data_IF_987303131647
#
_entry.id   IF_987303131647
#
_cell.length_a   1.000
_cell.length_b   1.000
_cell.length_c   1.000
_cell.angle_alpha   90.00
_cell.angle_beta   90.00
_cell.angle_gamma   90.00
#
_symmetry.space_group_name_H-M   'P 1'
#
loop_
_entity.id
_entity.type
_entity.pdbx_description
1 polymer ?
#
# COMPACT_ATOMS: atom_id res chain seq x y z
N UNK A 1 -41.09 -10.88 -51.04
CA UNK A 1 -40.33 -11.32 -49.98
C UNK A 1 -38.99 -10.52 -49.95
N UNK A 2 -38.93 -9.11 -48.82
CA UNK A 2 -37.37 -8.54 -48.74
C UNK A 2 -37.33 -9.13 -47.69
N UNK A 3 -36.15 -9.44 -48.21
CA UNK A 3 -35.33 -10.19 -46.88
C UNK A 3 -33.98 -8.70 -46.78
N UNK A 4 -34.19 -8.21 -45.53
CA UNK A 4 -33.41 -7.02 -44.36
C UNK A 4 -31.90 -7.20 -44.92
N UNK A 5 -30.91 -6.75 -44.94
CA UNK A 5 -29.67 -6.91 -45.64
C UNK A 5 -28.89 -7.46 -43.80
N UNK A 6 -28.62 -8.33 -43.71
CA UNK A 6 -27.86 -9.39 -42.62
C UNK A 6 -27.03 -8.19 -42.27
N UNK A 7 -27.33 -7.65 -40.42
CA UNK A 7 -25.80 -6.95 -40.01
C UNK A 7 -24.62 -7.56 -39.80
N UNK A 8 -24.21 -7.04 -40.20
CA UNK A 8 -22.46 -7.86 -39.90
C UNK A 8 -22.45 -8.12 -38.57
N UNK A 9 -21.91 -9.50 -38.15
CA UNK A 9 -21.67 -9.96 -36.90
C UNK A 9 -20.86 -8.95 -36.14
N UNK A 10 -21.17 -8.18 -35.35
CA UNK A 10 -20.09 -6.93 -34.22
C UNK A 10 -18.96 -7.95 -33.88
N UNK A 11 -18.12 -7.35 -34.25
CA UNK A 11 -16.60 -8.18 -34.60
C UNK A 11 -16.46 -7.47 -32.87
N UNK A 12 -16.18 -8.07 -31.51
CA UNK A 12 -16.14 -7.86 -30.34
C UNK A 12 -14.87 -6.93 -30.57
N UNK A 13 -15.19 -5.52 -30.52
CA UNK A 13 -13.81 -4.68 -30.49
C UNK A 13 -13.16 -4.71 -29.36
N UNK A 14 -11.36 -5.15 -30.10
CA UNK A 14 -10.74 -5.58 -29.04
C UNK A 14 -10.35 -4.44 -27.78
N UNK A 15 -10.32 -5.35 -26.73
CA UNK A 15 -10.22 -4.49 -25.24
C UNK A 15 -9.37 -3.09 -25.40
N UNK A 16 -9.72 -2.39 -25.38
CA UNK A 16 -9.21 -0.64 -25.30
C UNK A 16 -7.63 -1.50 -24.38
N UNK A 17 -6.56 -0.69 -25.55
CA UNK A 17 -5.35 -0.91 -24.74
C UNK A 17 -4.99 0.19 -24.25
N UNK A 18 -4.86 -0.11 -23.23
CA UNK A 18 -4.10 1.56 -22.58
C UNK A 18 -2.48 1.54 -22.86
N UNK A 19 -2.29 2.84 -23.48
CA UNK A 19 -0.86 3.09 -24.30
C UNK A 19 -0.11 3.56 -22.82
N UNK A 20 -0.87 4.41 -22.21
CA UNK A 20 -0.10 5.29 -20.95
C UNK A 20 -1.04 5.10 -19.81
N UNK A 21 0.24 4.99 -19.15
CA UNK A 21 0.43 4.24 -17.40
C UNK A 21 -1.00 5.65 -17.03
N UNK A 22 -2.36 4.46 -16.38
CA UNK A 22 -3.40 5.23 -15.88
C UNK A 22 -3.17 6.31 -14.70
N UNK A 23 -3.69 7.51 -14.27
CA UNK A 23 -3.41 8.14 -13.18
C UNK A 23 -3.39 7.52 -11.87
N UNK A 24 -4.72 6.70 -11.68
CA UNK A 24 -4.63 5.48 -10.23
C UNK A 24 -3.25 5.10 -9.86
N UNK A 25 -3.05 4.53 -11.11
CA UNK A 25 -1.58 3.77 -10.74
C UNK A 25 -0.39 4.28 -10.86
N UNK A 26 -0.39 5.71 -11.05
CA UNK A 26 0.36 6.81 -10.64
C UNK A 26 0.04 7.45 -9.21
N UNK A 27 -1.26 7.75 -9.13
CA UNK A 27 -1.11 8.28 -7.60
C UNK A 27 -0.92 6.75 -6.58
N UNK A 28 -1.49 5.87 -6.32
CA UNK A 28 -0.71 4.96 -6.01
C UNK A 28 0.55 4.79 -5.54
N UNK A 29 1.22 4.83 -6.84
CA UNK A 29 3.03 4.64 -6.88
C UNK A 29 3.07 5.81 -5.91
N UNK A 30 2.81 6.97 -5.80
CA UNK A 30 3.20 8.36 -4.99
C UNK A 30 2.72 7.90 -4.28
N UNK A 31 1.66 7.90 -3.65
CA UNK A 31 1.31 7.39 -1.94
C UNK A 31 2.23 5.91 -1.18
N UNK A 32 2.31 5.05 -2.10
CA UNK A 32 3.35 4.18 -1.50
C UNK A 32 4.69 5.12 -1.12
N UNK A 33 4.93 5.88 -2.30
CA UNK A 33 6.36 6.51 -1.83
C UNK A 33 6.33 7.68 -0.69
N UNK A 34 5.07 8.56 -0.18
CA UNK A 34 4.81 8.90 0.79
C UNK A 34 4.83 8.10 2.04
N UNK A 35 3.76 6.94 1.79
CA UNK A 35 4.39 6.11 2.97
C UNK A 35 5.55 5.17 2.95
N UNK A 36 6.52 4.69 2.49
CA UNK A 36 7.93 4.99 2.06
C UNK A 36 8.50 6.03 3.34
N UNK A 37 8.57 7.81 2.55
CA UNK A 37 9.21 7.96 3.12
C UNK A 37 8.63 8.94 4.56
N UNK A 38 7.19 8.67 5.11
CA UNK A 38 6.51 8.91 6.31
C UNK A 38 7.27 7.63 7.31
N UNK A 39 7.42 6.58 6.63
CA UNK A 39 7.81 5.29 7.78
C UNK A 39 8.95 5.69 7.54
N UNK A 40 9.88 6.32 6.80
CA UNK A 40 11.17 6.65 7.46
C UNK A 40 11.32 7.65 8.39
N UNK A 41 11.10 8.78 7.77
CA UNK A 41 10.95 10.14 9.05
C UNK A 41 10.51 9.77 10.02
N UNK A 42 9.58 9.26 10.15
CA UNK A 42 8.02 9.33 11.16
C UNK A 42 7.91 7.99 11.89
N UNK A 43 7.77 6.96 11.08
CA UNK A 43 8.27 6.06 11.56
C UNK A 43 9.12 5.08 12.38
N UNK A 44 10.41 5.56 12.15
CA UNK A 44 11.40 5.38 13.34
C UNK A 44 11.47 6.18 14.60
N UNK A 45 10.98 7.33 14.26
CA UNK A 45 11.24 8.28 15.05
C UNK A 45 10.22 7.99 16.01
N UNK A 46 9.10 8.04 16.12
CA UNK A 46 7.81 7.56 16.60
C UNK A 46 7.77 6.63 17.37
N UNK A 47 8.02 5.18 16.61
CA UNK A 47 8.78 4.17 17.43
C UNK A 47 9.33 3.87 18.49
N UNK A 48 10.22 4.65 17.80
CA UNK A 48 11.43 5.44 19.25
C UNK A 48 11.28 5.76 20.18
N UNK A 49 10.46 7.19 20.11
CA UNK A 49 9.82 8.31 20.92
C UNK A 49 8.80 6.85 21.57
N UNK A 50 8.27 6.14 21.57
CA UNK A 50 6.90 5.66 21.85
C UNK A 50 7.90 4.43 23.16
N UNK A 51 8.40 4.23 22.37
CA UNK A 51 8.98 2.30 23.52
C UNK A 51 9.96 3.47 24.62
N UNK A 52 10.46 4.68 24.21
CA UNK A 52 11.13 5.75 25.83
C UNK A 52 10.04 6.06 26.46
N UNK A 53 8.83 6.76 26.00
CA UNK A 53 7.87 7.28 26.37
C UNK A 53 6.81 5.91 27.15
N UNK A 54 6.32 4.93 26.24
CA UNK A 54 5.59 3.95 27.49
C UNK A 54 6.34 3.15 28.47
N UNK A 55 5.34 3.33 29.53
CA UNK A 55 5.46 2.43 30.68
C UNK A 55 6.02 0.97 30.53
N UNK A 56 5.82 0.57 29.30
CA UNK A 56 7.01 -0.57 28.81
C UNK A 56 8.30 -0.83 29.57
N UNK A 57 9.03 0.75 29.26
CA UNK A 57 10.24 0.56 30.20
C UNK A 57 9.69 1.10 31.47
N UNK A 58 9.37 0.96 32.35
CA UNK A 58 9.11 1.52 33.68
C UNK A 58 10.44 1.18 34.57
N UNK A 59 11.20 2.45 34.85
CA UNK A 59 12.20 2.46 35.59
C UNK A 59 12.41 2.67 36.83
N UNK A 60 11.52 2.34 37.49
CA UNK A 60 11.22 2.07 38.63
C UNK A 60 11.22 0.56 39.10
N UNK A 61 11.50 -0.34 38.51
CA UNK A 61 11.82 -1.59 38.88
C UNK A 61 13.39 -2.26 38.75
N UNK A 62 13.90 -1.07 38.04
CA UNK A 62 15.58 -1.01 37.79
C UNK A 62 15.96 -1.23 39.39
N UNK A 63 15.93 -2.25 39.98
CA UNK A 63 16.55 -2.42 41.44
C UNK A 63 18.39 -2.49 40.94
N UNK A 64 18.74 -1.10 41.47
CA UNK A 64 20.27 -0.14 40.72
C UNK A 64 21.46 -0.99 40.72
N UNK A 65 21.34 -2.65 41.61
CA UNK A 65 22.96 -3.43 41.89
C UNK A 65 23.05 -4.82 41.13
N UNK A 66 22.11 -4.70 40.26
CA UNK A 66 22.21 -6.24 39.63
C UNK A 66 21.54 -6.52 38.00
N UNK A 67 20.42 -5.70 37.93
CA UNK A 67 19.78 -6.21 36.74
C UNK A 67 19.77 -5.22 35.63
N UNK A 68 20.40 -3.75 35.47
CA UNK A 68 20.72 -2.57 34.67
C UNK A 68 21.28 -3.57 33.50
N UNK A 69 22.01 -4.61 33.17
CA UNK A 69 22.66 -5.40 32.19
C UNK A 69 22.01 -6.54 31.20
N UNK A 70 21.04 -6.77 31.89
CA UNK A 70 19.71 -7.56 31.65
C UNK A 70 18.38 -6.54 31.16
N UNK A 71 18.18 -5.32 31.26
CA UNK A 71 17.33 -4.81 30.86
C UNK A 71 17.55 -3.56 29.69
N UNK A 72 18.67 -3.40 29.86
CA UNK A 72 19.69 -3.15 28.37
C UNK A 72 19.42 -3.89 27.51
N UNK A 73 19.67 -5.15 27.55
CA UNK A 73 20.07 -6.27 26.79
C UNK A 73 18.55 -6.71 26.04
N UNK A 74 17.35 -6.51 26.89
CA UNK A 74 15.73 -6.84 26.37
C UNK A 74 15.58 -5.30 25.78
N UNK A 75 15.94 -4.15 26.06
CA UNK A 75 15.84 -3.49 25.36
C UNK A 75 16.72 -2.89 24.05
N UNK A 76 18.10 -2.92 24.05
CA UNK A 76 18.47 -3.40 22.82
C UNK A 76 17.67 -4.36 21.50
N UNK A 77 17.12 -5.46 22.24
CA UNK A 77 16.49 -6.39 21.32
C UNK A 77 15.68 -6.10 20.97
N UNK A 78 14.61 -5.32 21.78
CA UNK A 78 13.47 -4.46 21.35
C UNK A 78 13.16 -3.77 20.30
N UNK A 79 14.78 -2.65 20.36
CA UNK A 79 14.93 -1.31 19.15
C UNK A 79 15.56 -2.22 18.05
N UNK A 80 16.44 -3.25 18.51
CA UNK A 80 16.74 -4.04 16.67
C UNK A 80 15.79 -4.89 16.11
N UNK A 81 15.27 -5.09 16.89
CA UNK A 81 13.75 -5.94 16.42
C UNK A 81 13.03 -4.49 15.36
N UNK A 82 12.59 -3.58 15.96
CA UNK A 82 11.91 -2.86 15.60
C UNK A 82 12.69 -1.97 14.28
N UNK A 83 13.77 -1.60 14.60
CA UNK A 83 14.24 -0.87 13.32
C UNK A 83 14.87 -2.20 12.54
N UNK A 84 15.00 -3.16 12.49
CA UNK A 84 14.71 -4.40 11.33
C UNK A 84 13.70 -4.74 10.48
N UNK A 85 12.50 -4.37 11.64
CA UNK A 85 11.02 -4.58 11.03
C UNK A 85 10.88 -3.36 9.96
N UNK A 86 11.18 -2.37 10.21
CA UNK A 86 11.12 -0.63 9.27
C UNK A 86 11.72 -0.84 8.71
N UNK A 87 13.24 -1.48 8.52
CA UNK A 87 14.32 -1.50 7.28
C UNK A 87 12.98 -2.48 6.20
N UNK A 88 12.79 -3.58 6.24
CA UNK A 88 12.28 -4.46 5.75
C UNK A 88 10.75 -4.02 5.60
N UNK A 89 10.04 -3.13 5.95
CA UNK A 89 8.96 -2.09 5.58
C UNK A 89 9.09 -1.55 4.55
N UNK A 90 10.34 -0.69 4.40
CA UNK A 90 10.68 0.16 3.92
C UNK A 90 10.96 -0.29 2.25
N UNK A 91 12.07 -1.55 2.31
CA UNK A 91 12.58 -2.18 1.31
C UNK A 91 11.07 -3.07 0.77
N UNK A 92 10.39 -3.17 1.05
CA UNK A 92 9.24 -4.22 0.91
C UNK A 92 8.48 -2.53 -0.22
N UNK A 93 8.05 -2.06 0.69
CA UNK A 93 7.23 -0.53 -0.44
C UNK A 93 8.10 -0.10 -1.44
N UNK A 94 9.28 0.40 -1.10
CA UNK A 94 10.33 0.47 -2.43
C UNK A 94 10.00 -0.81 -3.48
N UNK A 95 10.57 -1.64 -3.37
CA UNK A 95 9.80 -2.66 -4.57
C UNK A 95 8.98 -2.68 -5.12
N UNK A 96 7.65 -2.70 -4.54
CA UNK A 96 6.38 -3.04 -4.24
C UNK A 96 5.70 -1.62 -5.28
N UNK A 97 6.35 -0.12 -4.63
CA UNK A 97 5.85 0.65 -5.85
C UNK A 97 7.30 0.87 -7.30
N UNK A 98 7.95 0.27 -7.21
CA UNK A 98 9.14 -0.03 -8.44
C UNK A 98 7.58 -0.86 -9.43
N UNK A 99 7.52 -2.23 -8.98
CA UNK A 99 6.88 -3.18 -9.32
C UNK A 99 5.09 -2.91 -9.54
N UNK A 100 4.40 -2.08 -9.37
CA UNK A 100 3.31 -1.65 -9.63
C UNK A 100 3.54 -1.24 -10.79
N UNK A 101 4.48 0.62 -10.91
CA UNK A 101 4.87 1.21 -11.78
C UNK A 101 4.91 0.21 -13.60
N UNK A 102 5.57 -0.78 -13.34
CA UNK A 102 5.59 -2.21 -14.00
C UNK A 102 4.36 -2.95 -14.71
N UNK A 103 3.28 -2.61 -13.44
CA UNK A 103 1.99 -3.11 -14.16
C UNK A 103 2.50 -4.73 -13.84
N UNK A 104 3.30 -4.94 -12.53
CA UNK A 104 3.02 -6.66 -12.15
C UNK A 104 1.99 -6.97 -11.74
N UNK A 105 1.22 -8.06 -11.62
CA UNK A 105 0.10 -8.15 -10.94
C UNK A 105 0.15 -8.74 -9.45
N UNK A 106 0.91 -9.63 -8.92
CA UNK A 106 1.31 -9.79 -8.28
C UNK A 106 1.85 -8.73 -7.01
N UNK A 107 2.55 -7.66 -7.51
CA UNK A 107 2.63 -6.44 -7.07
C UNK A 107 1.24 -5.62 -6.81
N UNK A 108 0.39 -5.61 -7.21
CA UNK A 108 -0.88 -4.67 -7.17
C UNK A 108 -1.44 -5.98 -5.67
N UNK A 109 -1.84 -7.33 -5.62
CA UNK A 109 -2.07 -7.83 -4.84
C UNK A 109 -1.68 -8.19 -3.71
N UNK A 110 0.03 -7.89 -3.79
CA UNK A 110 0.45 -7.94 -2.35
C UNK A 110 0.35 -6.42 -1.61
N UNK A 111 0.05 -5.54 -2.51
CA UNK A 111 -0.11 -4.13 -2.12
C UNK A 111 -1.26 -4.01 -1.03
N UNK A 112 -2.63 -4.62 -2.33
CA UNK A 112 -3.90 -4.38 -1.61
C UNK A 112 -3.84 -5.12 -0.32
N UNK A 113 -3.05 -6.28 0.03
CA UNK A 113 -3.22 -7.31 0.90
C UNK A 113 -2.54 -6.54 2.28
N UNK A 114 -1.53 -6.23 2.04
CA UNK A 114 -0.86 -5.07 3.07
C UNK A 114 -1.31 -3.72 3.11
N UNK A 115 -2.20 -3.06 2.96
CA UNK A 115 -2.72 -1.84 2.77
C UNK A 115 -4.16 -2.24 3.78
N UNK A 116 -4.65 -3.36 3.23
CA UNK A 116 -5.96 -4.38 3.95
C UNK A 116 -5.57 -4.21 5.22
N UNK A 117 -4.33 -4.93 5.81
CA UNK A 117 -3.71 -5.24 6.89
C UNK A 117 -3.53 -4.14 7.82
N UNK A 118 -2.62 -3.51 7.54
CA UNK A 118 -2.56 -1.68 7.91
C UNK A 118 -3.56 -1.39 8.75
N UNK A 119 -4.82 -1.35 7.68
CA UNK A 119 -6.16 -0.46 7.83
C UNK A 119 -6.56 -0.94 8.69
N UNK A 120 -7.13 -2.37 9.12
CA UNK A 120 -7.42 -3.12 9.97
C UNK A 120 -6.24 -3.03 11.27
N UNK A 121 -5.39 -3.34 10.97
CA UNK A 121 -4.58 -3.45 12.20
C UNK A 121 -4.70 -1.85 12.76
N UNK A 122 -4.41 -1.03 12.06
CA UNK A 122 -4.57 0.23 13.12
C UNK A 122 -6.22 0.83 13.41
N UNK A 123 -7.62 -0.04 12.97
CA UNK A 123 -8.45 0.49 13.36
C UNK A 123 -8.65 -0.32 14.39
N UNK A 124 -8.29 -1.45 14.84
CA UNK A 124 -7.80 -2.78 15.68
C UNK A 124 -7.09 -1.63 17.27
N UNK A 125 -6.01 -0.99 16.67
CA UNK A 125 -5.54 -0.08 17.77
C UNK A 125 -5.89 0.87 17.96
N UNK A 126 -7.05 1.83 17.23
CA UNK A 126 -7.89 2.88 17.93
C UNK A 126 -8.83 1.82 18.99
N UNK A 127 -9.49 0.81 18.57
CA UNK A 127 -10.20 0.41 19.62
C UNK A 127 -9.77 0.20 20.67
N UNK A 128 -8.55 -0.82 20.89
CA UNK A 128 -7.98 -1.11 21.99
C UNK A 128 -7.21 -0.15 22.69
N UNK A 129 -6.50 0.64 22.13
CA UNK A 129 -6.47 1.86 23.05
C UNK A 129 -7.07 2.90 23.22
N UNK A 130 -8.93 2.52 23.07
CA UNK A 130 -9.98 3.38 24.06
C UNK A 130 -9.82 2.06 24.94
N UNK A 131 -10.43 1.22 25.16
CA UNK A 131 -10.47 0.10 25.54
C UNK A 131 -9.59 -0.03 27.18
N UNK A 132 -7.76 -0.05 27.06
CA UNK A 132 -6.96 0.25 27.88
C UNK A 132 -6.82 1.01 28.96
N UNK A 133 -8.29 2.66 28.75
CA UNK A 133 -7.94 3.95 29.56
C UNK A 133 -8.81 3.81 30.52
N UNK A 134 -9.88 2.21 31.08
CA UNK A 134 -10.35 2.21 32.05
C UNK A 134 -11.57 2.74 31.93
N UNK A 135 -11.73 4.23 31.23
CA UNK A 135 -12.13 5.49 31.55
C UNK A 135 -13.41 6.07 30.44
N UNK A 136 -14.43 5.13 30.27
CA UNK A 136 -15.57 5.34 29.02
C UNK A 136 -16.02 6.71 29.22
N UNK A 137 -14.96 7.36 28.30
CA UNK A 137 -15.17 8.76 28.14
C UNK A 137 -13.96 9.94 28.65
N UNK A 138 -12.76 9.27 28.59
CA UNK A 138 -11.73 9.73 28.75
C UNK A 138 -10.86 10.55 27.48
N UNK A 139 -10.39 11.74 27.49
CA UNK A 139 -10.10 12.40 26.91
C UNK A 139 -8.79 11.94 25.47
N UNK A 140 -9.06 11.10 25.07
CA UNK A 140 -8.66 10.36 23.80
C UNK A 140 -7.34 11.34 23.78
N UNK A 141 -6.14 11.36 23.59
CA UNK A 141 -4.99 11.91 23.14
C UNK A 141 -5.71 12.70 21.40
N UNK A 142 -6.18 13.89 21.55
CA UNK A 142 -6.77 13.85 19.83
C UNK A 142 -5.44 13.84 18.63
N UNK A 143 -4.30 13.93 19.67
CA UNK A 143 -3.07 14.10 18.44
C UNK A 143 -2.75 12.79 18.40
N UNK A 144 -3.17 11.84 18.96
CA UNK A 144 -2.64 9.48 18.66
C UNK A 144 -3.79 9.84 17.65
N UNK A 145 -5.61 10.52 18.02
CA UNK A 145 -6.18 10.39 17.03
C UNK A 145 -6.14 10.75 15.67
N UNK A 146 -5.51 11.86 15.24
CA UNK A 146 -5.33 12.47 14.05
C UNK A 146 -4.15 11.99 13.47
N UNK A 147 -2.87 11.58 14.34
CA UNK A 147 -1.89 10.58 13.50
C UNK A 147 -2.35 9.37 13.04
N UNK A 148 -3.07 8.71 13.69
CA UNK A 148 -3.86 7.53 13.23
C UNK A 148 -4.51 7.76 12.34
N UNK A 149 -5.61 8.41 12.09
CA UNK A 149 -6.46 8.58 11.24
C UNK A 149 -5.82 9.35 9.87
N UNK A 150 -4.80 10.07 10.06
CA UNK A 150 -3.81 10.64 8.87
C UNK A 150 -3.01 9.38 7.92
N UNK A 151 -2.36 8.58 9.02
CA UNK A 151 -2.04 7.42 8.87
C UNK A 151 -2.66 6.17 7.62
N UNK A 152 -4.28 6.23 8.74
CA UNK A 152 -5.23 5.32 7.62
C UNK A 152 -5.51 5.89 6.77
N UNK A 153 -5.57 7.46 6.39
CA UNK A 153 -6.16 7.99 5.05
C UNK A 153 -5.23 7.32 3.81
N UNK A 154 -3.53 7.00 3.86
CA UNK A 154 -2.62 6.99 2.89
C UNK A 154 -3.05 5.24 2.56
N UNK A 155 -3.31 4.68 3.09
CA UNK A 155 -3.76 3.33 2.52
C UNK A 155 -5.40 3.27 1.86
N UNK A 156 -5.91 3.74 2.58
CA UNK A 156 -7.67 4.25 1.88
C UNK A 156 -7.20 4.55 0.48
N UNK A 157 -6.67 6.03 0.44
CA UNK A 157 -6.82 6.45 -1.30
C UNK A 157 -5.86 5.35 -1.79
N UNK A 158 -4.73 4.63 -1.16
CA UNK A 158 -4.03 3.65 -2.11
C UNK A 158 -5.11 2.55 -2.81
N UNK A 159 -5.55 1.96 -2.00
CA UNK A 159 -6.82 0.87 -2.03
C UNK A 159 -7.50 1.61 -2.96
N UNK A 160 -8.54 2.38 -2.73
CA UNK A 160 -9.07 2.96 -3.53
C UNK A 160 -8.62 3.11 -5.32
N UNK A 161 -7.44 3.72 -5.28
CA UNK A 161 -6.56 3.92 -6.60
C UNK A 161 -7.05 2.43 -6.69
N UNK A 162 -5.81 1.08 -6.28
CA UNK A 162 -6.22 0.12 -7.20
C UNK A 162 -7.22 -0.59 -7.71
N UNK A 163 -8.38 -0.11 -6.62
CA UNK A 163 -9.45 -1.04 -7.11
C UNK A 163 -10.34 -0.47 -8.48
N UNK A 164 -9.93 0.86 -8.92
CA UNK A 164 -10.10 1.56 -10.08
C UNK A 164 -10.27 0.35 -11.39
N UNK A 165 -11.48 0.68 -12.01
CA UNK A 165 -11.62 -0.30 -13.44
C UNK A 165 -10.33 -0.13 -14.63
N UNK A 166 -9.66 1.32 -14.40
CA UNK A 166 -8.10 1.84 -14.98
C UNK A 166 -7.23 0.90 -14.66
N UNK A 167 -7.19 0.87 -13.04
CA UNK A 167 -6.35 0.40 -13.07
C UNK A 167 -6.21 -0.97 -12.91
N UNK A 168 -7.33 -1.84 -12.98
CA UNK A 168 -7.40 -3.53 -13.01
C UNK A 168 -7.00 -3.95 -14.55
N UNK A 169 -7.51 -2.90 -15.57
CA UNK A 169 -7.51 -2.90 -17.07
C UNK A 169 -5.59 -2.97 -17.08
N UNK A 170 -5.00 -2.04 -16.32
CA UNK A 170 -3.56 -1.95 -16.28
C UNK A 170 -2.73 -2.98 -16.16
N UNK A 171 -3.23 -3.59 -15.14
CA UNK A 171 -2.53 -5.04 -14.85
C UNK A 171 -2.91 -5.96 -14.85
N UNK A 172 -4.15 -5.93 -15.98
CA UNK A 172 -4.66 -7.51 -16.95
C UNK A 172 -3.83 -7.15 -18.07
N UNK A 173 -3.51 -6.03 -18.63
CA UNK A 173 -2.56 -5.87 -19.59
C UNK A 173 -0.88 -6.05 -19.39
N UNK A 174 -0.63 -6.55 -18.18
CA UNK A 174 0.87 -6.92 -17.80
C UNK A 174 1.86 -5.28 -17.93
N UNK A 175 0.56 -4.26 -17.61
CA UNK A 175 1.26 -2.99 -17.68
C UNK A 175 1.94 -2.62 -18.96
N UNK A 176 2.87 -2.11 -18.74
CA UNK A 176 3.88 -1.34 -19.55
C UNK A 176 4.35 -2.03 -21.63
N UNK A 177 4.14 -3.44 -21.04
CA UNK A 177 4.27 -4.22 -22.39
C UNK A 177 3.24 -5.31 -22.71
N UNK A 178 2.00 -4.68 -22.73
CA UNK A 178 0.75 -5.03 -23.68
C UNK A 178 0.87 -6.53 -24.53
N UNK A 179 1.80 -6.02 -25.46
CA UNK A 179 2.45 -7.18 -26.76
C UNK A 179 2.68 -8.38 -26.24
N UNK A 180 3.39 -7.97 -25.14
CA UNK A 180 4.32 -8.70 -24.57
C UNK A 180 4.18 -10.85 -24.77
N UNK A 181 4.60 -11.05 -25.50
CA UNK A 181 4.26 -12.48 -25.89
C UNK A 181 2.81 -12.81 -26.99
N UNK A 182 2.27 -11.78 -27.53
CA UNK A 182 1.27 -11.70 -28.58
C UNK A 182 2.46 -12.18 -29.98
N UNK A 183 1.80 -12.97 -30.76
CA UNK A 183 2.74 -13.48 -31.94
C UNK A 183 2.46 -11.89 -32.86
N UNK A 184 3.02 -11.27 -33.69
CA UNK A 184 3.63 -10.46 -34.49
C UNK A 184 2.17 -9.98 -34.94
N UNK A 185 1.43 -8.81 -35.06
CA UNK A 185 0.40 -9.18 -35.36
C UNK A 185 0.55 -7.90 -37.03
N UNK A 186 0.36 -8.65 -37.30
CA UNK A 186 0.36 -9.36 -39.21
C UNK A 186 -0.32 -6.85 -39.13
N UNK A 187 0.54 -6.49 -40.18
CA UNK A 187 0.05 -5.11 -40.09
C UNK A 187 -1.44 -4.59 -40.62
N UNK A 188 -1.83 -3.55 -40.08
CA UNK A 188 -3.14 -3.44 -40.33
C UNK A 188 -3.58 -3.27 -42.18
N UNK A 189 -4.55 -4.31 -42.95
CA UNK A 189 -4.63 -4.52 -44.46
C UNK A 189 -4.71 -3.18 -44.72
N UNK A 190 -4.17 -2.12 -45.20
CA UNK A 190 -4.13 -0.90 -46.17
C UNK A 190 -5.77 -0.60 -46.27
N UNK A 191 -6.69 0.25 -45.83
CA UNK A 191 -7.80 0.43 -45.59
C UNK A 191 -7.63 1.27 -47.43
N UNK A 192 -8.27 0.89 -47.98
CA UNK A 192 -8.23 1.21 -49.62
C UNK A 192 -9.14 2.20 -49.46
N UNK A 193 -9.25 3.28 -49.52
CA UNK A 193 -9.63 5.00 -49.66
C UNK A 193 -10.20 4.64 -51.18
N UNK A 194 -11.45 4.31 -51.03
CA UNK A 194 -12.04 4.48 -52.49
C UNK A 194 -12.28 6.00 -52.74
N UNK A 195 -11.73 6.88 -53.65
CA UNK A 195 -11.77 8.15 -53.94
C UNK A 195 -13.20 7.66 -54.60
#
# INVERSE_FOLDING_TARGET
>A
MYTPPATPPSTPLPPELLRRKPGTVTTAQVMLWLQFSFLICCGAGGGLTALFWSEALDFSDFEFEDDLSQGFEDLAAVVTVVIAVTIALVVLFGVLAVKIGVGRRWAQVTTIAIMLLAFVSGFIGIYTGFETAGQAGAPADGSRLIWTLLSLAMPLVTLICLFTGSANQWFRQRGRDPLRGLPPQSPPAPQYRSY
#
